data_IF_297069296840
#
_entry.id   IF_297069296840
#
_cell.length_a   1.000
_cell.length_b   1.000
_cell.length_c   1.000
_cell.angle_alpha   90.00
_cell.angle_beta   90.00
_cell.angle_gamma   90.00
#
_symmetry.space_group_name_H-M   'P 1'
#
loop_
_entity.id
_entity.type
_entity.pdbx_description
1 polymer ?
#
# COMPACT_ATOMS: atom_id res chain seq x y z
N UNK A 1 21.21 10.80 -7.06
CA UNK A 1 19.64 9.68 -7.02
C UNK A 1 19.60 9.49 -5.39
N UNK A 2 18.21 9.25 -5.18
CA UNK A 2 17.87 9.16 -4.18
C UNK A 2 18.24 7.70 -3.58
N UNK A 3 19.83 7.71 -2.49
CA UNK A 3 19.51 5.99 -2.32
C UNK A 3 18.81 5.08 -2.05
N UNK A 4 18.73 3.61 -1.98
CA UNK A 4 17.78 2.63 -1.71
C UNK A 4 17.35 3.19 -0.14
N UNK A 5 16.55 3.28 0.39
CA UNK A 5 15.65 4.22 1.41
C UNK A 5 15.89 2.76 2.24
N UNK A 6 16.85 2.76 3.73
CA UNK A 6 16.56 1.73 4.74
C UNK A 6 15.47 1.13 5.32
N UNK A 7 14.45 1.62 4.73
CA UNK A 7 13.15 1.24 5.56
C UNK A 7 12.60 -0.31 5.47
N UNK A 8 11.94 -0.18 6.78
CA UNK A 8 11.91 -1.87 7.03
C UNK A 8 10.39 -2.67 5.74
N UNK A 9 10.90 -3.80 5.24
CA UNK A 9 9.94 -4.27 4.34
C UNK A 9 8.42 -4.57 5.29
N UNK A 10 7.32 -3.96 4.77
CA UNK A 10 5.85 -4.35 5.46
C UNK A 10 5.55 -5.96 5.08
N UNK A 11 5.73 -6.33 5.53
CA UNK A 11 4.82 -7.83 5.86
C UNK A 11 3.15 -7.47 6.27
N UNK A 12 2.07 -7.68 5.06
CA UNK A 12 0.60 -7.66 5.44
C UNK A 12 0.51 -9.38 5.25
N UNK A 13 -0.22 -9.73 6.35
CA UNK A 13 -1.25 -10.77 6.71
C UNK A 13 -2.07 -10.75 5.83
N UNK A 14 -2.80 -12.00 5.15
CA UNK A 14 -3.83 -11.92 3.88
C UNK A 14 -4.87 -11.68 3.85
N UNK A 15 -5.02 -11.37 5.30
CA UNK A 15 -6.78 -10.38 5.72
C UNK A 15 -6.43 -9.19 5.57
N UNK A 16 -5.49 -8.46 6.00
CA UNK A 16 -4.94 -7.01 6.10
C UNK A 16 -4.71 -6.79 4.58
N UNK A 17 -3.75 -7.62 3.69
CA UNK A 17 -4.15 -7.61 2.39
C UNK A 17 -5.32 -7.30 1.46
N UNK A 18 -6.15 -8.39 1.91
CA UNK A 18 -7.26 -8.70 1.59
C UNK A 18 -8.27 -6.81 1.72
N UNK A 19 -8.78 -6.77 2.69
CA UNK A 19 -8.94 -5.27 3.23
C UNK A 19 -8.56 -4.77 2.52
N UNK A 20 -6.82 -4.09 2.39
CA UNK A 20 -6.43 -3.02 1.34
C UNK A 20 -6.82 -2.78 0.27
N UNK A 21 -7.17 -4.34 -0.69
CA UNK A 21 -7.78 -4.18 -1.67
C UNK A 21 -9.09 -4.09 -2.16
N UNK A 22 -9.76 -4.10 -0.94
CA UNK A 22 -11.37 -4.19 -0.97
C UNK A 22 -10.90 -2.15 -0.95
N UNK A 23 -10.43 -1.62 0.03
CA UNK A 23 -10.74 -0.18 0.18
C UNK A 23 -9.79 0.34 -0.83
N UNK A 24 -8.65 -0.05 -1.84
CA UNK A 24 -8.50 0.47 -3.05
C UNK A 24 -9.48 0.73 -3.96
N UNK A 25 -10.32 -0.41 -4.06
CA UNK A 25 -11.29 -0.03 -5.04
C UNK A 25 -12.67 0.40 -4.65
N UNK A 26 -12.64 0.90 -3.31
CA UNK A 26 -14.11 1.73 -2.77
C UNK A 26 -14.21 2.75 -4.02
N UNK A 27 -15.54 3.27 -4.19
CA UNK A 27 -15.58 4.47 -4.64
C UNK A 27 -16.76 5.24 -3.60
N UNK A 28 -16.49 4.91 -2.48
CA UNK A 28 -17.50 5.81 -1.44
C UNK A 28 -16.14 6.29 -0.15
N UNK A 29 -14.92 5.88 -0.17
CA UNK A 29 -14.27 5.76 0.87
C UNK A 29 -13.59 7.13 0.84
N UNK A 30 -13.39 7.94 1.32
CA UNK A 30 -12.16 8.88 1.02
C UNK A 30 -11.17 8.95 -0.13
N UNK A 31 -10.26 9.76 -0.67
CA UNK A 31 -9.49 9.36 -1.71
C UNK A 31 -8.30 9.01 -1.19
N UNK A 32 -7.91 10.41 -0.08
CA UNK A 32 -6.96 9.84 0.57
C UNK A 32 -6.54 8.15 0.98
N UNK A 33 -7.88 7.11 1.70
CA UNK A 33 -7.21 6.56 2.14
C UNK A 33 -7.28 5.32 1.14
N UNK A 34 -8.13 5.70 -0.40
CA UNK A 34 -8.07 4.71 -1.10
C UNK A 34 -6.58 4.95 -1.89
N UNK A 35 -5.99 6.14 -2.06
CA UNK A 35 -4.16 6.30 -2.45
C UNK A 35 -3.50 5.23 -1.76
N UNK A 36 -3.70 5.75 -0.41
CA UNK A 36 -3.00 4.96 0.59
C UNK A 36 -2.50 3.74 0.70
N UNK A 37 -4.11 2.78 0.41
CA UNK A 37 -4.45 1.78 0.36
C UNK A 37 -3.44 0.58 -0.70
N UNK A 38 -3.72 1.75 -1.80
CA UNK A 38 -2.43 1.35 -3.13
C UNK A 38 -1.16 1.14 -2.61
N UNK A 39 -0.38 2.43 -2.56
CA UNK A 39 0.82 2.71 -1.78
C UNK A 39 1.33 1.48 -0.85
N UNK A 40 0.14 1.12 -0.01
CA UNK A 40 0.59 0.10 1.38
C UNK A 40 0.61 -1.39 0.84
N UNK A 41 -0.15 -1.38 -0.49
CA UNK A 41 0.01 -2.72 -1.23
C UNK A 41 1.05 -2.66 -1.65
N UNK A 42 1.47 -1.72 -2.81
CA UNK A 42 2.90 -1.75 -3.52
C UNK A 42 3.78 -1.60 -2.92
N UNK A 43 3.85 -1.18 -1.50
CA UNK A 43 5.03 -1.48 -0.42
C UNK A 43 5.85 -2.59 0.15
N UNK A 44 4.42 -3.46 0.41
CA UNK A 44 3.87 -4.79 0.98
C UNK A 44 5.22 -5.68 -0.58
N UNK A 45 4.16 -5.43 -1.92
CA UNK A 45 4.80 -5.89 -2.97
C UNK A 45 6.41 -5.55 -3.59
N UNK A 46 7.01 -4.49 -2.58
CA UNK A 46 8.11 -4.09 -3.00
C UNK A 46 8.68 -3.33 -4.74
N UNK A 47 7.55 -2.76 -4.66
CA UNK A 47 7.27 -1.50 -5.59
C UNK A 47 8.08 -1.06 -4.90
N UNK A 48 8.60 0.03 -6.09
CA UNK A 48 9.43 1.47 -5.60
C UNK A 48 7.82 2.53 -5.76
N UNK A 49 7.60 2.79 -4.34
CA UNK A 49 6.71 3.63 -4.19
C UNK A 49 7.41 4.95 -4.76
N UNK A 50 6.96 6.10 -5.88
CA UNK A 50 7.77 7.43 -6.26
C UNK A 50 6.65 8.19 -6.00
#
# INVERSE_FOLDING_TARGET
MAGKTKRAALVLMEDQKKMLKELSRSRTAPAREIERAKILIDYADGISIT
#
